data_IF_327919601473
#
_entry.id   IF_327919601473
#
_cell.length_a   1.000
_cell.length_b   1.000
_cell.length_c   1.000
_cell.angle_alpha   90.00
_cell.angle_beta   90.00
_cell.angle_gamma   90.00
#
_symmetry.space_group_name_H-M   'P 1'
#
loop_
_entity.id
_entity.type
_entity.pdbx_description
1 polymer ?
#
# COMPACT_ATOMS: atom_id res chain seq x y z
N UNK A 1 -68.48 27.21 0.03
CA UNK A 1 -69.61 27.05 1.40
C UNK A 1 -68.82 25.50 2.26
N UNK A 2 -68.17 26.02 3.46
CA UNK A 2 -68.33 25.49 4.68
C UNK A 2 -66.29 25.18 4.78
N UNK A 3 -65.14 25.56 5.18
CA UNK A 3 -65.63 26.47 6.59
C UNK A 3 -66.19 25.68 7.87
N UNK A 4 -65.54 25.01 8.53
CA UNK A 4 -65.89 24.60 9.93
C UNK A 4 -65.61 23.29 9.62
N UNK A 5 -63.78 22.90 10.34
CA UNK A 5 -63.64 21.59 11.44
C UNK A 5 -62.76 21.97 12.29
N UNK A 6 -63.11 23.19 13.46
CA UNK A 6 -62.27 23.48 14.55
C UNK A 6 -62.02 22.25 15.16
N UNK A 7 -60.72 22.63 16.26
CA UNK A 7 -60.49 22.16 17.23
C UNK A 7 -60.82 20.92 18.17
N UNK A 8 -59.96 20.35 18.23
CA UNK A 8 -60.04 19.22 19.73
C UNK A 8 -58.92 18.48 19.61
N UNK A 9 -57.94 19.21 20.14
CA UNK A 9 -56.90 18.57 20.97
C UNK A 9 -55.65 19.14 21.48
N UNK A 10 -56.10 20.94 21.90
CA UNK A 10 -54.55 20.93 22.62
C UNK A 10 -54.81 20.51 24.40
N UNK A 11 -53.55 20.25 24.50
CA UNK A 11 -52.87 19.67 26.05
C UNK A 11 -52.68 18.08 26.27
N UNK A 12 -51.66 18.24 26.24
CA UNK A 12 -50.42 17.91 27.01
C UNK A 12 -48.73 17.97 27.13
N UNK A 13 -48.71 19.71 27.70
CA UNK A 13 -47.59 19.88 28.13
C UNK A 13 -46.82 18.81 29.12
N UNK A 14 -45.77 18.29 29.06
CA UNK A 14 -45.11 17.87 30.31
C UNK A 14 -43.65 16.92 30.26
N UNK A 15 -42.82 17.10 30.06
CA UNK A 15 -41.23 16.79 30.48
C UNK A 15 -40.88 15.56 29.74
N UNK A 16 -39.61 15.65 29.51
CA UNK A 16 -38.48 15.45 30.13
C UNK A 16 -37.19 15.86 28.85
N UNK A 17 -36.73 17.12 29.88
CA UNK A 17 -35.07 17.40 29.62
C UNK A 17 -34.75 16.15 29.51
N UNK A 18 -34.03 15.73 28.02
CA UNK A 18 -33.39 14.67 27.85
C UNK A 18 -32.41 15.31 28.70
N UNK A 19 -31.19 14.80 29.70
CA UNK A 19 -29.89 14.72 30.37
C UNK A 19 -29.15 14.44 29.46
N UNK A 20 -28.16 15.04 29.22
CA UNK A 20 -26.93 14.14 28.27
C UNK A 20 -26.42 12.83 29.08
N UNK A 21 -26.59 11.80 29.03
CA UNK A 21 -25.98 10.48 29.53
C UNK A 21 -24.47 11.13 29.29
N UNK A 22 -24.11 11.00 30.53
CA UNK A 22 -22.31 11.61 30.43
C UNK A 22 -22.01 10.76 29.46
N UNK A 23 -21.18 10.27 29.25
CA UNK A 23 -20.39 9.59 28.31
C UNK A 23 -19.90 8.39 29.35
N UNK A 24 -19.77 7.11 29.03
CA UNK A 24 -19.08 6.02 30.04
C UNK A 24 -17.92 6.32 30.37
N UNK A 25 -17.00 6.02 31.10
CA UNK A 25 -15.86 6.02 31.67
C UNK A 25 -15.40 5.00 30.71
N UNK A 26 -14.01 6.08 29.79
CA UNK A 26 -12.65 5.36 28.60
C UNK A 26 -12.32 3.95 29.69
N UNK A 27 -12.84 2.83 28.95
CA UNK A 27 -12.05 1.53 29.27
C UNK A 27 -10.78 1.56 29.07
N UNK A 28 -10.11 1.07 30.07
CA UNK A 28 -8.82 1.11 30.44
C UNK A 28 -8.22 0.39 29.27
N UNK A 29 -7.07 1.49 28.60
CA UNK A 29 -6.57 0.58 27.83
C UNK A 29 -6.21 -0.80 27.77
N UNK A 30 -5.72 -1.12 26.51
CA UNK A 30 -5.62 -2.45 26.86
C UNK A 30 -4.42 -2.86 27.08
N UNK A 31 -3.41 -3.72 28.10
CA UNK A 31 -2.39 -3.96 28.36
C UNK A 31 -1.00 -3.65 27.14
N UNK A 32 -0.44 -3.34 27.12
CA UNK A 32 0.94 -3.06 26.05
C UNK A 32 1.01 -3.94 25.69
N UNK A 33 1.14 -4.78 24.93
CA UNK A 33 1.04 -6.32 24.60
C UNK A 33 3.17 -6.14 23.99
N UNK A 34 3.80 -5.89 25.38
CA UNK A 34 4.89 -5.66 25.26
C UNK A 34 6.13 -6.83 25.08
N UNK A 35 5.11 -8.40 24.76
CA UNK A 35 6.12 -9.02 24.45
C UNK A 35 6.80 -9.01 22.96
N UNK A 36 7.41 -8.97 22.32
CA UNK A 36 7.87 -8.94 21.24
C UNK A 36 7.79 -10.53 20.62
N UNK A 37 7.17 -10.32 19.53
CA UNK A 37 7.05 -11.69 19.07
C UNK A 37 8.38 -12.57 18.89
N UNK A 38 7.94 -14.09 19.02
CA UNK A 38 9.28 -14.89 19.18
C UNK A 38 10.27 -14.77 18.05
N UNK A 39 11.51 -14.54 18.05
CA UNK A 39 12.17 -14.95 17.13
C UNK A 39 12.01 -16.13 15.32
N UNK A 40 12.00 -15.45 14.38
CA UNK A 40 11.44 -16.60 13.05
C UNK A 40 12.70 -17.84 13.48
N UNK A 41 12.10 -18.97 13.80
CA UNK A 41 13.32 -20.13 13.55
C UNK A 41 13.79 -20.37 12.16
N UNK A 42 12.98 -19.91 11.20
CA UNK A 42 12.82 -19.83 9.80
C UNK A 42 14.27 -18.71 9.21
N UNK A 43 14.10 -17.96 10.23
CA UNK A 43 15.29 -16.50 9.41
C UNK A 43 16.81 -16.62 9.67
N UNK A 44 17.36 -16.42 8.62
CA UNK A 44 18.76 -17.26 7.89
C UNK A 44 19.68 -16.42 9.24
N UNK A 45 20.70 -16.14 9.95
CA UNK A 45 21.85 -16.11 10.96
C UNK A 45 21.96 -14.57 10.13
N UNK A 46 22.07 -13.78 11.24
CA UNK A 46 22.74 -12.42 10.94
C UNK A 46 24.52 -12.74 9.73
N UNK A 47 24.67 -12.00 9.03
CA UNK A 47 25.68 -12.31 8.58
C UNK A 47 26.95 -11.65 9.47
N UNK A 48 27.74 -12.95 9.63
CA UNK A 48 29.15 -12.23 10.78
C UNK A 48 29.66 -11.31 10.10
N UNK A 49 30.34 -10.36 11.52
CA UNK A 49 31.05 -8.97 11.31
C UNK A 49 31.89 -9.50 11.39
N UNK A 50 32.27 -11.01 11.36
CA UNK A 50 34.47 -10.78 10.65
C UNK A 50 34.24 -11.41 10.02
N UNK A 51 33.18 -11.84 9.01
CA UNK A 51 33.80 -12.33 7.74
C UNK A 51 34.31 -11.64 6.84
N UNK A 52 35.43 -12.13 6.36
CA UNK A 52 36.24 -11.14 5.03
C UNK A 52 35.11 -11.01 4.21
N UNK A 53 35.85 -9.55 3.25
CA UNK A 53 34.80 -9.16 2.78
C UNK A 53 35.09 -10.09 1.53
N UNK A 54 34.06 -10.52 0.35
CA UNK A 54 34.33 -11.26 -0.96
C UNK A 54 35.23 -11.15 -1.60
N UNK A 55 35.93 -11.78 -2.25
CA UNK A 55 37.30 -11.70 -2.55
C UNK A 55 36.98 -11.20 -4.27
N UNK A 56 37.19 -10.18 -4.81
CA UNK A 56 37.30 -9.45 -6.05
C UNK A 56 37.53 -10.28 -7.39
N UNK A 57 38.81 -10.94 -7.16
CA UNK A 57 39.67 -12.38 -7.71
C UNK A 57 38.88 -13.66 -7.40
N UNK A 58 38.22 -13.62 -7.19
CA UNK A 58 37.45 -15.46 -6.66
C UNK A 58 36.90 -15.84 -8.42
N UNK A 59 37.15 -16.99 -8.62
CA UNK A 59 36.96 -17.37 -9.81
C UNK A 59 35.31 -17.39 -10.12
N UNK A 60 34.41 -16.44 -10.95
CA UNK A 60 32.88 -16.97 -11.46
C UNK A 60 32.67 -18.05 -11.68
N UNK A 61 31.83 -19.17 -10.77
CA UNK A 61 31.20 -20.43 -10.98
C UNK A 61 30.30 -20.64 -12.58
N UNK A 62 31.07 -21.28 -13.55
CA UNK A 62 30.81 -21.57 -14.89
C UNK A 62 29.55 -21.80 -15.10
N UNK A 63 28.89 -22.45 -14.01
CA UNK A 63 27.14 -22.99 -13.71
C UNK A 63 26.70 -21.73 -13.68
N UNK A 64 27.10 -20.84 -13.54
CA UNK A 64 25.77 -19.33 -13.72
C UNK A 64 25.36 -19.26 -15.00
N UNK A 65 24.15 -19.11 -15.60
CA UNK A 65 23.78 -18.89 -16.62
C UNK A 65 23.84 -17.47 -17.24
N UNK A 66 24.46 -17.33 -18.23
CA UNK A 66 24.95 -15.78 -19.13
C UNK A 66 24.09 -14.63 -18.41
N UNK A 67 24.68 -13.92 -18.01
CA UNK A 67 23.39 -12.35 -18.21
C UNK A 67 22.36 -12.35 -19.61
N UNK A 68 21.30 -12.18 -19.41
CA UNK A 68 20.93 -11.76 -21.10
C UNK A 68 21.10 -10.60 -21.78
N UNK A 69 21.05 -10.89 -23.09
CA UNK A 69 22.09 -10.28 -23.83
C UNK A 69 21.03 -9.17 -24.73
N UNK A 70 19.85 -9.19 -23.74
CA UNK A 70 18.89 -8.19 -24.71
C UNK A 70 19.12 -6.64 -24.34
N UNK A 71 20.48 -6.23 -23.56
CA UNK A 71 20.38 -4.87 -23.64
C UNK A 71 20.54 -3.86 -24.86
N UNK A 72 19.36 -3.01 -25.32
CA UNK A 72 20.34 -2.77 -26.97
C UNK A 72 20.94 -1.94 -26.78
N UNK A 73 22.09 -1.65 -27.51
CA UNK A 73 23.30 -1.04 -27.97
C UNK A 73 23.17 0.58 -27.24
N UNK A 74 24.17 1.04 -26.15
CA UNK A 74 24.37 2.60 -26.15
C UNK A 74 24.62 2.83 -27.21
N UNK A 75 24.08 4.17 -28.05
CA UNK A 75 24.65 4.88 -29.06
C UNK A 75 25.89 5.64 -29.04
N UNK A 76 26.94 4.92 -29.43
CA UNK A 76 28.66 6.07 -29.20
C UNK A 76 28.45 7.10 -30.14
N UNK A 77 26.98 7.71 -30.53
CA UNK A 77 27.35 8.95 -31.30
C UNK A 77 26.24 10.13 -30.36
N UNK A 78 26.09 9.64 -29.09
CA UNK A 78 25.23 10.59 -28.16
C UNK A 78 26.55 11.57 -27.66
N UNK A 79 26.52 12.94 -28.33
CA UNK A 79 27.71 13.60 -27.57
C UNK A 79 27.87 13.70 -26.27
N UNK A 80 29.01 14.25 -25.93
CA UNK A 80 29.41 14.35 -24.38
C UNK A 80 28.47 15.81 -24.20
N UNK A 81 28.06 15.29 -22.65
CA UNK A 81 26.81 16.27 -22.07
C UNK A 81 27.88 17.38 -21.91
N UNK A 82 27.60 18.67 -22.06
CA UNK A 82 28.21 19.84 -22.39
C UNK A 82 28.43 20.22 -20.82
N UNK A 83 29.78 20.58 -19.62
CA UNK A 83 29.78 21.25 -18.83
C UNK A 83 29.86 22.44 -18.59
N UNK A 84 29.35 23.46 -19.74
CA UNK A 84 28.47 24.64 -19.77
C UNK A 84 27.22 25.03 -19.55
N UNK A 85 26.09 24.00 -19.26
CA UNK A 85 24.65 23.81 -18.89
C UNK A 85 24.66 23.95 -17.77
N UNK A 86 24.14 25.38 -17.26
CA UNK A 86 23.54 25.89 -16.05
C UNK A 86 22.93 24.35 -15.64
N UNK A 87 23.46 24.20 -14.22
CA UNK A 87 22.40 23.11 -13.30
C UNK A 87 20.85 23.40 -13.38
N UNK A 88 20.27 22.07 -13.76
CA UNK A 88 18.97 22.68 -13.90
C UNK A 88 18.81 23.39 -12.23
N UNK A 89 17.98 24.39 -12.39
CA UNK A 89 17.29 24.80 -10.77
C UNK A 89 16.53 23.98 -10.08
N UNK A 90 17.05 23.80 -8.90
CA UNK A 90 16.30 23.62 -7.73
C UNK A 90 15.06 22.84 -7.96
N UNK A 91 14.57 22.06 -7.92
CA UNK A 91 13.10 21.59 -7.80
C UNK A 91 12.84 21.71 -6.21
N UNK A 92 11.63 22.14 -6.27
CA UNK A 92 11.04 22.68 -4.94
C UNK A 92 10.87 21.59 -4.29
N UNK A 93 11.30 21.93 -2.74
CA UNK A 93 10.82 21.37 -1.88
C UNK A 93 9.72 19.52 -1.25
N UNK A 94 10.87 19.04 -0.49
CA UNK A 94 10.63 17.61 -0.66
C UNK A 94 9.46 17.05 0.93
N UNK A 95 9.17 18.10 1.03
CA UNK A 95 7.36 17.82 2.14
C UNK A 95 6.79 19.24 2.06
N UNK A 96 6.03 19.05 0.75
CA UNK A 96 4.39 19.84 0.48
C UNK A 96 3.46 19.15 1.15
N UNK A 97 2.72 19.17 2.04
CA UNK A 97 1.54 18.41 2.95
C UNK A 97 0.57 19.72 1.63
N UNK A 98 -0.45 18.95 1.09
CA UNK A 98 -1.65 19.66 0.80
C UNK A 98 -2.22 21.13 0.58
N UNK A 99 -3.04 21.41 -0.47
CA UNK A 99 -4.51 21.29 -0.52
C UNK A 99 -4.89 21.41 -1.68
N UNK A 100 -6.15 20.18 -2.15
CA UNK A 100 -6.88 20.12 -3.08
C UNK A 100 -6.94 21.45 -4.56
N UNK A 101 -7.10 21.09 -5.55
CA UNK A 101 -7.98 21.22 -6.70
C UNK A 101 -7.97 20.84 -8.43
N UNK A 102 -8.94 20.50 -8.47
CA UNK A 102 -8.66 20.36 -9.71
C UNK A 102 -8.05 19.44 -10.84
N UNK A 103 -8.45 18.08 -10.65
CA UNK A 103 -8.45 17.14 -12.10
C UNK A 103 -7.74 17.80 -13.31
N UNK A 104 -6.71 17.25 -14.01
CA UNK A 104 -6.62 16.18 -15.29
C UNK A 104 -6.61 15.17 -15.23
N UNK A 105 -7.65 14.44 -14.93
CA UNK A 105 -8.12 13.13 -15.23
C UNK A 105 -7.80 12.38 -17.09
N UNK A 106 -6.94 12.50 -17.49
CA UNK A 106 -6.81 11.58 -18.46
C UNK A 106 -6.75 10.60 -17.89
N UNK A 107 -7.95 9.45 -17.83
CA UNK A 107 -7.97 8.20 -18.45
C UNK A 107 -7.00 7.14 -18.00
N UNK A 108 -6.37 7.17 -16.80
CA UNK A 108 -6.34 5.64 -15.93
C UNK A 108 -7.38 5.36 -15.22
N UNK A 109 -8.47 4.80 -15.73
CA UNK A 109 -9.44 4.77 -14.36
C UNK A 109 -9.21 3.09 -14.33
N UNK A 110 -7.82 2.91 -14.21
CA UNK A 110 -7.47 0.81 -13.98
C UNK A 110 -7.12 0.83 -12.87
N UNK A 111 -6.65 1.67 -12.01
CA UNK A 111 -6.38 1.63 -10.90
C UNK A 111 -6.22 3.04 -9.97
N UNK A 112 -7.79 2.98 -8.87
CA UNK A 112 -7.59 3.92 -7.88
C UNK A 112 -6.79 3.87 -7.04
N UNK A 113 -6.23 5.69 -6.54
CA UNK A 113 -5.11 6.04 -5.82
C UNK A 113 -3.48 6.02 -6.56
N UNK A 114 -3.29 5.56 -7.39
CA UNK A 114 -1.88 5.66 -7.96
C UNK A 114 -1.40 7.00 -7.73
N UNK A 115 -2.57 8.13 -8.39
CA UNK A 115 -1.84 9.42 -8.73
C UNK A 115 -1.72 10.02 -6.90
N UNK A 116 -1.98 9.82 -6.42
CA UNK A 116 -1.60 9.88 -5.02
C UNK A 116 -0.39 9.73 -4.07
N UNK A 117 0.34 8.53 -4.88
CA UNK A 117 1.93 7.94 -4.13
C UNK A 117 2.89 8.73 -4.98
N UNK A 118 3.88 9.42 -4.15
CA UNK A 118 5.14 9.41 -4.83
C UNK A 118 5.87 8.91 -5.77
N UNK A 119 6.72 10.05 -6.55
CA UNK A 119 6.86 8.65 -8.09
C UNK A 119 7.64 7.08 -7.68
N UNK A 120 8.28 7.04 -6.88
CA UNK A 120 9.12 6.11 -5.95
C UNK A 120 8.18 4.72 -5.72
N UNK A 121 7.25 5.29 -5.24
CA UNK A 121 6.20 4.39 -4.73
C UNK A 121 5.29 4.12 -5.40
N UNK A 122 5.04 4.92 -6.97
CA UNK A 122 4.37 4.25 -7.79
C UNK A 122 5.21 3.17 -8.72
N UNK A 123 6.56 3.32 -8.79
CA UNK A 123 7.01 2.34 -9.53
C UNK A 123 6.96 0.88 -8.15
N UNK A 124 6.78 0.75 -7.20
CA UNK A 124 6.65 -0.26 -6.25
C UNK A 124 5.34 -0.89 -6.56
N UNK A 125 4.23 0.18 -6.47
CA UNK A 125 2.78 -0.48 -6.71
C UNK A 125 2.85 -0.59 -8.26
N UNK A 126 2.80 -0.36 -9.15
CA UNK A 126 3.02 -1.10 -11.10
C UNK A 126 4.24 -2.41 -10.66
N UNK A 127 5.02 -2.66 -10.11
CA UNK A 127 5.89 -3.79 -9.82
C UNK A 127 4.79 -4.86 -9.71
N UNK A 128 4.27 -4.49 -8.36
CA UNK A 128 2.98 -5.42 -7.43
C UNK A 128 1.97 -6.09 -7.76
N UNK A 129 1.29 -5.09 -9.31
CA UNK A 129 0.15 -5.17 -9.64
C UNK A 129 0.96 -5.84 -11.40
N UNK A 130 1.62 -6.08 -11.31
CA UNK A 130 1.88 -6.68 -12.90
C UNK A 130 1.91 -8.05 -13.34
N UNK A 131 1.24 -8.43 -13.93
CA UNK A 131 0.94 -10.00 -14.36
C UNK A 131 2.15 -10.83 -13.71
N UNK A 132 3.51 -10.60 -14.02
CA UNK A 132 4.48 -11.40 -13.09
C UNK A 132 4.58 -11.70 -11.68
N UNK A 133 4.07 -10.66 -11.56
CA UNK A 133 4.28 -10.98 -10.33
C UNK A 133 2.73 -10.92 -9.47
N UNK A 134 2.08 -11.40 -10.41
CA UNK A 134 0.25 -11.86 -9.75
C UNK A 134 0.79 -13.42 -10.13
N UNK A 135 1.46 -14.21 -11.26
CA UNK A 135 1.56 -15.40 -11.51
C UNK A 135 3.08 -16.28 -10.32
N UNK A 136 3.66 -15.53 -9.98
CA UNK A 136 4.51 -15.44 -9.06
C UNK A 136 3.79 -15.72 -7.50
N UNK A 137 3.02 -14.49 -7.57
CA UNK A 137 2.12 -15.09 -5.96
C UNK A 137 0.84 -15.93 -6.73
N UNK A 138 0.68 -16.60 -6.99
CA UNK A 138 -0.04 -17.57 -7.34
C UNK A 138 -1.30 -17.40 -8.24
N UNK A 139 -1.10 -16.14 -8.95
CA UNK A 139 -2.47 -15.45 -9.13
C UNK A 139 -2.88 -14.82 -10.71
N UNK A 140 -4.15 -15.14 -11.37
CA UNK A 140 -3.53 -14.40 -12.90
C UNK A 140 -3.80 -13.11 -12.76
N UNK A 141 -3.40 -12.27 -14.05
CA UNK A 141 -3.23 -10.93 -14.29
C UNK A 141 -4.82 -10.86 -14.32
N UNK A 142 -4.56 -9.29 -13.09
CA UNK A 142 -5.64 -8.69 -12.93
C UNK A 142 -6.35 -9.46 -12.19
N UNK A 143 -5.71 -9.88 -12.07
CA UNK A 143 -7.13 -11.14 -9.74
C UNK A 143 -6.39 -10.35 -9.17
N UNK A 144 -6.92 -9.52 -8.72
CA UNK A 144 -7.35 -8.54 -7.93
C UNK A 144 -8.10 -9.35 -6.65
N UNK A 145 -8.19 -10.25 -6.43
CA UNK A 145 -9.10 -11.13 -5.59
C UNK A 145 -8.42 -11.84 -4.62
N UNK A 146 -7.48 -12.73 -5.88
CA UNK A 146 -6.37 -13.54 -5.68
C UNK A 146 -5.31 -12.44 -4.89
N UNK A 147 -4.45 -11.50 -5.63
CA UNK A 147 -3.57 -10.67 -4.90
C UNK A 147 -3.86 -10.19 -3.74
N UNK A 148 -5.42 -9.82 -3.57
CA UNK A 148 -5.13 -8.89 -1.86
C UNK A 148 -5.68 -9.97 -1.12
N UNK A 149 -5.92 -11.89 -1.27
CA UNK A 149 -5.70 -12.57 -0.17
C UNK A 149 -4.24 -13.13 0.05
N UNK A 150 -3.32 -12.10 -0.92
CA UNK A 150 -2.15 -12.82 -0.31
C UNK A 150 -1.11 -11.56 0.07
N UNK A 151 -0.42 -12.31 1.56
CA UNK A 151 -0.03 -11.55 2.63
C UNK A 151 1.31 -11.03 1.85
N UNK A 152 1.81 -11.59 0.86
CA UNK A 152 3.07 -11.02 0.35
C UNK A 152 2.75 -10.09 -0.68
N UNK A 153 1.29 -9.79 -1.13
CA UNK A 153 1.30 -8.24 -2.40
C UNK A 153 1.38 -7.25 -1.47
N UNK A 154 0.94 -6.93 -0.10
CA UNK A 154 1.13 -6.03 0.40
C UNK A 154 2.87 -6.38 1.23
N UNK A 155 3.54 -7.11 1.50
CA UNK A 155 4.89 -7.09 1.78
C UNK A 155 5.98 -6.71 0.73
N UNK A 156 5.47 -6.86 -0.10
CA UNK A 156 5.93 -6.52 -1.67
C UNK A 156 6.10 -5.08 -1.60
N UNK A 157 4.55 -4.75 -1.57
CA UNK A 157 4.65 -2.97 -1.51
C UNK A 157 5.10 -2.27 -0.36
N UNK A 158 5.03 -2.74 0.77
CA UNK A 158 6.18 -2.43 1.55
C UNK A 158 7.77 -2.28 1.85
N UNK A 159 8.27 -3.51 1.04
CA UNK A 159 9.34 -3.63 1.39
C UNK A 159 10.27 -3.69 -0.26
N UNK A 160 9.70 -3.08 -1.67
CA UNK A 160 10.26 -2.36 -2.20
C UNK A 160 10.38 -0.46 -2.05
N UNK A 161 9.09 -0.21 -1.22
CA UNK A 161 9.08 1.13 -0.38
C UNK A 161 10.17 1.58 0.17
N UNK A 162 10.47 0.66 1.26
CA UNK A 162 11.49 0.62 2.11
C UNK A 162 12.67 0.75 1.56
N UNK A 163 12.62 -0.10 0.90
CA UNK A 163 14.28 0.16 -0.12
C UNK A 163 14.54 1.03 -1.05
N UNK A 164 13.48 1.02 -1.81
CA UNK A 164 13.86 2.21 -2.89
C UNK A 164 13.19 3.99 -2.84
N UNK A 165 12.84 3.95 -1.55
CA UNK A 165 12.02 5.34 -1.48
C UNK A 165 12.36 5.88 -0.40
N UNK A 166 13.69 7.54 -0.37
CA UNK A 166 13.92 8.24 0.51
C UNK A 166 12.62 8.47 1.59
N UNK A 167 12.76 8.81 2.51
CA UNK A 167 11.92 8.77 3.72
C UNK A 167 10.36 8.31 3.68
N UNK A 168 10.71 6.89 3.06
CA UNK A 168 9.93 6.09 3.40
C UNK A 168 8.50 6.04 4.22
N UNK A 169 7.48 6.54 3.73
CA UNK A 169 5.77 6.59 3.76
C UNK A 169 5.01 5.35 3.28
N UNK A 170 5.63 4.24 4.00
CA UNK A 170 5.18 3.10 4.24
C UNK A 170 3.69 3.05 4.27
N UNK A 171 3.22 3.43 5.16
CA UNK A 171 1.65 3.98 5.27
C UNK A 171 0.93 3.91 3.84
N UNK A 172 1.29 4.94 2.75
CA UNK A 172 0.41 5.63 1.96
C UNK A 172 0.82 4.71 0.78
N UNK A 173 1.96 3.72 0.36
CA UNK A 173 1.60 2.38 -0.09
C UNK A 173 0.67 1.87 0.33
N UNK A 174 0.75 0.84 1.93
CA UNK A 174 0.29 -0.19 2.37
C UNK A 174 -1.51 0.40 2.28
N UNK A 175 -1.91 1.91 2.42
CA UNK A 175 -3.30 2.34 2.36
C UNK A 175 -4.03 2.23 0.10
N UNK A 176 -2.17 2.51 -0.34
CA UNK A 176 -3.45 2.02 -1.99
C UNK A 176 -3.25 0.53 -2.04
N UNK A 177 -2.39 -0.22 -1.47
CA UNK A 177 -2.79 -1.78 -1.97
C UNK A 177 -4.29 -1.86 -1.07
N UNK A 178 -4.72 -1.27 0.06
CA UNK A 178 -6.07 -1.22 0.47
C UNK A 178 -7.46 -0.98 -0.50
N UNK A 179 -7.19 0.62 -1.40
CA UNK A 179 -7.47 1.22 -1.72
C UNK A 179 -8.23 0.36 -3.08
N UNK A 180 -6.94 0.02 -3.87
CA UNK A 180 -7.27 -1.24 -4.68
C UNK A 180 -8.46 -2.52 -4.16
N UNK A 181 -8.01 -3.14 -3.35
CA UNK A 181 -8.27 -4.13 -2.58
C UNK A 181 -10.06 -3.80 -2.59
N UNK A 182 -10.33 -2.85 -1.67
CA UNK A 182 -11.64 -2.41 -1.66
C UNK A 182 -12.35 -1.73 -2.82
N UNK A 183 -12.14 -1.23 -3.82
CA UNK A 183 -12.10 -1.31 -5.45
C UNK A 183 -12.57 -2.04 -6.15
N UNK A 184 -11.71 -3.40 -6.17
CA UNK A 184 -12.52 -4.84 -6.05
C UNK A 184 -13.02 -5.45 -5.50
N UNK A 185 -14.22 -4.91 -4.73
CA UNK A 185 -14.99 -5.65 -3.52
C UNK A 185 -14.01 -6.68 -2.56
N UNK A 186 -12.67 -6.32 -2.42
CA UNK A 186 -12.01 -7.59 -1.83
C UNK A 186 -11.71 -6.54 -0.09
N UNK A 187 -12.27 -7.42 1.15
CA UNK A 187 -12.31 -6.69 2.14
C UNK A 187 -11.13 -6.81 3.23
N UNK A 188 -10.59 -5.28 2.87
CA UNK A 188 -8.91 -5.42 3.70
C UNK A 188 -8.52 -4.90 5.42
N UNK A 189 -10.02 -4.84 5.84
CA UNK A 189 -10.29 -4.61 7.18
C UNK A 189 -9.67 -5.95 7.85
N UNK A 190 -9.20 -6.12 8.71
CA UNK A 190 -8.49 -7.25 9.34
C UNK A 190 -9.38 -8.25 10.19
N UNK A 191 -10.55 -7.80 10.34
CA UNK A 191 -11.39 -8.70 10.61
C UNK A 191 -12.23 -9.42 9.61
N UNK A 192 -12.48 -8.74 8.56
CA UNK A 192 -12.58 -9.60 7.56
C UNK A 192 -11.89 -10.40 6.35
N UNK A 193 -10.60 -9.62 6.68
CA UNK A 193 -10.00 -10.44 5.67
C UNK A 193 -9.24 -12.23 6.40
N UNK A 194 -9.50 -12.02 7.97
CA UNK A 194 -9.52 -13.26 8.46
C UNK A 194 -10.68 -14.29 8.26
N UNK A 195 -12.15 -13.31 8.44
CA UNK A 195 -13.25 -13.89 7.93
C UNK A 195 -13.21 -14.71 6.84
N UNK A 196 -13.00 -13.78 5.49
CA UNK A 196 -12.78 -14.26 4.16
C UNK A 196 -11.56 -15.35 4.20
N UNK A 197 -10.63 -15.51 4.66
CA UNK A 197 -9.44 -16.80 4.36
C UNK A 197 -9.94 -18.08 5.03
N UNK A 198 -10.83 -17.51 6.73
CA UNK A 198 -11.21 -18.47 7.15
C UNK A 198 -12.58 -19.12 6.23
N UNK A 199 -13.32 -18.67 6.03
CA UNK A 199 -14.59 -18.85 4.36
C UNK A 199 -13.43 -19.63 3.73
N UNK A 200 -12.62 -19.39 2.64
CA UNK A 200 -12.24 -19.79 1.62
C UNK A 200 -11.76 -20.99 1.73
N UNK A 201 -10.88 -21.43 3.19
CA UNK A 201 -10.10 -22.46 4.21
C UNK A 201 -11.49 -23.74 4.03
N UNK A 202 -12.81 -23.21 4.67
CA UNK A 202 -13.71 -24.09 4.55
C UNK A 202 -14.41 -24.28 3.27
N UNK A 203 -14.33 -23.79 2.02
CA UNK A 203 -14.65 -24.58 0.92
C UNK A 203 -14.12 -24.86 -0.09
N UNK A 204 -12.28 -25.58 0.65
CA UNK A 204 -11.56 -25.93 0.22
C UNK A 204 -11.55 -27.64 -0.05
N UNK A 205 -13.21 -27.87 -0.29
CA UNK A 205 -13.44 -29.44 0.72
C UNK A 205 -13.63 -30.07 -1.18
#
# INVERSE_FOLDING_TARGET
MRAIYLLVGALVAFTAAQDPEAPPPDAPAPPADSAAPPPDPAAPPPPDPAAPPPDPAAPVDPAAPPPDPEAPPVDPAAPPPDPAAAPPEQAPDQNQEAPGDDQEATEDNSNPGMGRLPRCARTCARNMLSASEAEELGCNDGDFQCLCSNQDFFFGLRDCTRQNCQGNNVNEILQFGQTICQANDVPTNSTQFFRARRRALLYRV
#
